data_IF_383796821445
#
_entry.id   IF_383796821445
#
_cell.length_a   1.000
_cell.length_b   1.000
_cell.length_c   1.000
_cell.angle_alpha   90.00
_cell.angle_beta   90.00
_cell.angle_gamma   90.00
#
_symmetry.space_group_name_H-M   'P 1'
#
loop_
_entity.id
_entity.type
_entity.pdbx_description
1 polymer ?
#
# COMPACT_ATOMS: atom_id res chain seq x y z
N UNK A 1 -11.64 -20.62 9.61
CA UNK A 1 -12.80 -20.29 7.98
C UNK A 1 -12.28 -18.99 7.94
N UNK A 2 -11.66 -17.91 6.81
CA UNK A 2 -11.60 -16.24 6.94
C UNK A 2 -13.39 -15.87 5.90
N UNK A 3 -13.28 -15.05 6.72
CA UNK A 3 -14.71 -14.03 6.09
C UNK A 3 -14.48 -13.16 5.48
N UNK A 4 -14.51 -13.07 4.09
CA UNK A 4 -14.51 -12.00 3.15
C UNK A 4 -14.91 -10.45 3.33
N UNK A 5 -14.02 -9.64 4.21
CA UNK A 5 -14.41 -8.20 4.11
C UNK A 5 -14.18 -7.13 3.11
N UNK A 6 -13.92 -7.29 2.32
CA UNK A 6 -13.36 -6.67 0.94
C UNK A 6 -12.31 -7.55 -0.04
N UNK A 7 -12.51 -6.96 -1.29
CA UNK A 7 -11.98 -7.51 -2.86
C UNK A 7 -11.52 -6.47 -3.72
N UNK A 8 -10.69 -6.47 -4.53
CA UNK A 8 -9.97 -5.76 -4.94
C UNK A 8 -8.82 -5.45 -5.31
N UNK A 9 -8.38 -4.66 -6.36
CA UNK A 9 -7.16 -3.99 -7.19
C UNK A 9 -6.26 -3.89 -6.32
N UNK A 10 -4.67 -4.39 -6.57
CA UNK A 10 -3.52 -3.56 -5.63
C UNK A 10 -2.86 -3.47 -6.28
N UNK A 11 -1.82 -1.82 -6.15
CA UNK A 11 -0.44 -1.53 -6.88
C UNK A 11 0.30 -1.30 -6.32
N UNK A 12 1.27 -1.71 -6.37
CA UNK A 12 3.10 -1.46 -5.63
C UNK A 12 3.51 -0.86 -6.49
N UNK A 13 3.80 0.61 -5.68
CA UNK A 13 4.89 1.83 -6.23
C UNK A 13 5.74 2.18 -5.36
N UNK A 14 6.96 2.29 -5.87
CA UNK A 14 7.94 3.15 -5.39
C UNK A 14 8.08 4.58 -5.70
N UNK A 15 8.54 5.44 -5.12
CA UNK A 15 9.00 6.74 -5.32
C UNK A 15 10.51 7.10 -5.37
N UNK A 16 11.44 7.42 -6.20
CA UNK A 16 12.75 7.37 -5.95
C UNK A 16 12.81 9.07 -5.35
N UNK A 17 14.37 8.86 -4.84
CA UNK A 17 14.65 9.89 -4.24
C UNK A 17 14.45 11.03 -5.03
N UNK A 18 14.86 12.52 -3.94
CA UNK A 18 14.59 13.77 -4.52
C UNK A 18 15.85 14.24 -5.61
N UNK A 19 16.01 14.56 -6.97
CA UNK A 19 17.23 14.65 -7.98
C UNK A 19 17.11 12.98 -8.68
N UNK A 20 16.55 12.10 -8.25
CA UNK A 20 16.65 10.59 -8.22
C UNK A 20 16.24 10.21 -9.55
N UNK A 21 17.07 10.53 -10.56
CA UNK A 21 16.15 10.00 -12.01
C UNK A 21 16.14 8.20 -12.68
N UNK A 22 17.52 8.10 -12.01
CA UNK A 22 17.49 6.30 -12.25
C UNK A 22 17.15 5.74 -10.69
N UNK A 23 17.08 4.73 -10.60
CA UNK A 23 16.80 4.17 -9.79
C UNK A 23 17.82 2.89 -10.28
N UNK A 24 18.92 1.94 -9.40
CA UNK A 24 19.49 0.92 -9.52
C UNK A 24 19.54 -0.13 -8.03
N UNK A 25 18.60 0.27 -7.09
CA UNK A 25 18.91 -0.03 -5.52
C UNK A 25 17.91 0.86 -4.71
N UNK A 26 17.41 -0.30 -3.45
CA UNK A 26 16.61 0.13 -2.50
C UNK A 26 17.03 1.45 -1.70
N UNK A 27 18.94 2.08 -1.94
CA UNK A 27 19.00 2.49 -1.64
C UNK A 27 19.04 4.25 -2.08
N UNK A 28 18.23 4.38 -3.46
CA UNK A 28 17.77 5.23 -4.21
C UNK A 28 16.09 5.63 -3.83
N UNK A 29 15.53 4.71 -3.48
CA UNK A 29 14.21 4.47 -3.28
C UNK A 29 13.69 5.41 -1.87
N UNK A 30 12.95 6.23 -2.26
CA UNK A 30 12.33 6.87 -1.30
C UNK A 30 11.18 6.72 -0.24
N UNK A 31 10.46 6.12 -0.72
CA UNK A 31 8.88 5.13 -0.04
C UNK A 31 8.22 4.54 -1.50
N UNK A 32 8.11 3.43 0.00
CA UNK A 32 7.17 2.68 -1.04
C UNK A 32 5.81 3.09 -0.70
N UNK A 33 4.79 2.77 -1.84
CA UNK A 33 3.57 2.93 -2.11
C UNK A 33 2.51 1.75 -2.29
N UNK A 34 1.56 1.79 -1.87
CA UNK A 34 0.40 0.75 -1.65
C UNK A 34 -0.88 1.72 -2.64
N UNK A 35 -1.36 1.00 -3.80
CA UNK A 35 -3.09 1.63 -3.59
C UNK A 35 -3.97 0.48 -3.42
N UNK A 36 -4.96 0.14 -2.91
CA UNK A 36 -5.84 -0.25 -2.68
C UNK A 36 -7.46 0.27 -3.62
N UNK A 37 -7.75 -0.84 -4.69
CA UNK A 37 -8.75 0.24 -5.40
C UNK A 37 -10.28 -1.33 -4.98
N UNK A 38 -10.51 -1.01 -3.98
CA UNK A 38 -11.96 -1.88 -4.06
C UNK A 38 -12.90 -2.15 -5.13
N UNK A 39 -13.19 -3.46 -5.32
CA UNK A 39 -14.17 -3.49 -7.08
C UNK A 39 -15.32 -2.87 -6.44
N UNK A 40 -15.84 -3.11 -5.36
CA UNK A 40 -17.66 -2.59 -4.42
C UNK A 40 -17.09 -1.29 -3.36
N UNK A 41 -16.18 -1.04 -3.60
CA UNK A 41 -15.74 0.34 -2.74
C UNK A 41 -15.93 1.52 -3.62
N UNK A 42 -15.77 2.70 -3.17
CA UNK A 42 -15.97 3.80 -3.76
C UNK A 42 -14.56 4.53 -4.19
N UNK A 43 -13.57 4.28 -3.75
CA UNK A 43 -12.46 5.20 -3.13
C UNK A 43 -10.91 4.37 -3.15
N UNK A 44 -10.83 4.84 -4.17
CA UNK A 44 -9.30 4.37 -3.97
C UNK A 44 -8.19 5.06 -3.18
N UNK A 45 -7.69 4.44 -1.96
CA UNK A 45 -6.75 4.10 -0.88
C UNK A 45 -5.31 4.39 -1.41
N UNK A 46 -4.72 5.63 -1.31
CA UNK A 46 -2.83 5.51 -0.95
C UNK A 46 -2.42 5.44 -0.53
N UNK A 47 -1.66 4.59 0.12
CA UNK A 47 -1.50 3.87 1.47
C UNK A 47 0.46 3.99 1.19
N UNK A 48 1.08 4.40 2.46
CA UNK A 48 2.79 4.64 2.38
C UNK A 48 3.01 3.62 3.43
N UNK A 49 4.37 2.89 2.91
CA UNK A 49 4.70 2.09 3.53
C UNK A 49 5.85 2.49 4.54
N UNK A 50 6.20 2.94 5.87
CA UNK A 50 6.94 3.36 6.70
C UNK A 50 8.42 3.10 6.63
N UNK A 51 8.61 1.96 6.23
CA UNK A 51 9.85 1.36 5.14
C UNK A 51 9.90 1.49 3.99
N UNK A 52 11.28 1.51 2.74
CA UNK A 52 11.47 0.97 1.83
C UNK A 52 10.70 -0.21 1.02
N UNK A 53 10.34 -1.20 2.02
CA UNK A 53 10.02 -2.72 1.95
C UNK A 53 8.95 -2.73 2.71
N UNK A 54 7.82 -4.14 1.97
CA UNK A 54 7.14 -4.84 2.45
C UNK A 54 8.14 -5.69 3.65
N UNK A 55 6.98 -5.93 5.01
CA UNK A 55 7.34 -6.31 6.13
C UNK A 55 7.71 -8.02 5.40
N UNK A 56 9.39 -8.34 6.14
CA UNK A 56 9.33 -9.83 5.74
C UNK A 56 8.61 -10.98 6.78
N UNK A 57 7.79 -11.81 6.04
CA UNK A 57 6.98 -12.80 6.26
C UNK A 57 7.92 -14.04 7.66
N UNK A 58 9.20 -14.56 6.91
CA UNK A 58 9.66 -15.31 7.94
C UNK A 58 10.26 -14.97 9.42
N UNK A 59 10.73 -14.01 9.45
CA UNK A 59 10.70 -13.14 10.64
C UNK A 59 9.42 -12.42 11.44
N UNK A 60 8.45 -12.64 10.92
CA UNK A 60 7.20 -11.63 11.42
C UNK A 60 7.51 -10.12 11.42
N UNK A 61 8.04 -9.50 10.62
CA UNK A 61 8.43 -8.52 10.50
C UNK A 61 7.68 -7.66 10.73
N UNK A 62 7.78 -5.71 11.40
CA UNK A 62 6.13 -5.32 11.70
C UNK A 62 6.51 -3.79 11.25
N UNK A 63 6.18 -3.41 10.11
CA UNK A 63 6.26 -1.62 9.50
C UNK A 63 4.48 -0.97 10.19
N UNK A 64 5.13 0.45 10.48
CA UNK A 64 3.99 1.18 10.42
C UNK A 64 3.81 1.62 8.88
N UNK A 65 2.54 1.78 8.50
CA UNK A 65 2.08 2.19 6.97
C UNK A 65 0.94 3.12 7.71
N UNK A 66 0.55 4.11 6.91
CA UNK A 66 -0.55 4.93 6.91
C UNK A 66 -1.20 5.73 5.45
N UNK A 67 -2.70 5.44 5.77
CA UNK A 67 -3.22 6.35 4.67
C UNK A 67 -2.73 7.55 4.17
N UNK A 68 -2.42 7.93 3.05
CA UNK A 68 -1.89 9.37 2.64
C UNK A 68 -3.14 9.26 2.22
N UNK A 69 -3.65 9.42 0.99
CA UNK A 69 -4.98 9.60 0.42
C UNK A 69 -6.10 9.03 0.15
N UNK A 70 -7.40 9.36 0.51
CA UNK A 70 -8.43 8.88 -0.57
C UNK A 70 -8.78 9.51 -1.41
N UNK A 71 -9.53 8.71 -2.64
CA UNK A 71 -10.13 9.27 -3.83
C UNK A 71 -11.04 8.78 -4.27
N UNK A 72 -12.31 9.55 -5.06
CA UNK A 72 -13.34 8.84 -6.10
C UNK A 72 -12.94 8.86 -6.93
N UNK A 73 -12.15 9.79 -7.85
CA UNK A 73 -11.54 9.56 -9.14
C UNK A 73 -10.02 9.60 -9.20
N UNK A 74 -9.74 8.41 -10.08
CA UNK A 74 -8.00 7.80 -10.24
C UNK A 74 -7.30 9.68 -10.44
N UNK A 75 -7.76 10.20 -11.14
CA UNK A 75 -7.25 11.66 -11.62
C UNK A 75 -6.57 12.43 -10.49
N UNK A 76 -7.00 12.21 -9.07
CA UNK A 76 -7.25 12.85 -7.86
C UNK A 76 -5.51 12.24 -7.18
N UNK A 77 -5.56 10.92 -7.17
CA UNK A 77 -4.29 10.32 -7.15
C UNK A 77 -2.88 10.48 -8.09
N UNK A 78 -3.38 10.96 -9.20
CA UNK A 78 -2.46 11.16 -9.99
C UNK A 78 -1.65 12.42 -9.89
N UNK A 79 -1.88 13.33 -9.10
CA UNK A 79 -1.35 14.05 -8.62
C UNK A 79 -0.18 14.49 -7.42
N UNK A 80 -0.92 13.24 -6.83
CA UNK A 80 -0.15 12.52 -5.60
C UNK A 80 0.81 11.49 -6.07
N UNK A 81 0.97 11.11 -7.41
CA UNK A 81 1.79 9.91 -8.13
C UNK A 81 2.43 10.39 -8.99
N UNK A 82 2.39 11.87 -9.81
CA UNK A 82 3.39 12.67 -10.39
C UNK A 82 4.87 13.51 -9.90
N UNK A 83 5.33 13.79 -11.07
CA UNK A 83 6.76 14.70 -10.62
C UNK A 83 6.53 15.97 -9.92
N UNK A 84 7.59 16.45 -9.19
CA UNK A 84 6.82 17.11 -8.23
C UNK A 84 8.43 18.23 -8.66
N UNK A 85 8.04 19.48 -8.64
CA UNK A 85 9.43 20.78 -8.75
C UNK A 85 8.72 21.24 -7.76
N UNK A 86 9.82 21.53 -6.83
CA UNK A 86 9.79 22.82 -5.45
C UNK A 86 10.99 23.25 -5.39
N UNK A 87 10.70 24.53 -4.90
CA UNK A 87 11.83 25.71 -5.06
C UNK A 87 12.52 25.32 -3.08
N UNK A 88 13.31 25.34 -2.52
CA UNK A 88 13.94 25.24 -1.45
C UNK A 88 14.60 26.85 -0.90
N UNK A 89 14.22 27.19 0.09
CA UNK A 89 14.98 28.22 0.90
C UNK A 89 16.18 28.72 0.39
N UNK A 90 16.72 27.93 0.00
CA UNK A 90 18.20 28.24 -0.37
C UNK A 90 18.18 28.30 -2.03
N UNK A 91 17.45 28.90 -2.74
CA UNK A 91 17.54 29.19 -4.04
C UNK A 91 17.53 27.98 -5.08
N UNK A 92 17.38 27.22 -4.92
CA UNK A 92 17.63 25.73 -5.68
C UNK A 92 16.73 25.13 -5.70
N UNK A 93 15.95 25.02 -7.08
CA UNK A 93 14.78 24.36 -7.55
C UNK A 93 15.30 22.90 -7.38
N UNK A 94 14.32 22.00 -6.75
CA UNK A 94 14.42 20.85 -6.61
C UNK A 94 13.33 19.65 -7.11
N UNK A 95 13.61 18.87 -7.81
CA UNK A 95 12.60 17.77 -8.73
C UNK A 95 12.91 16.65 -7.99
N UNK A 96 11.20 16.33 -7.70
CA UNK A 96 11.02 14.84 -7.16
C UNK A 96 10.07 13.75 -8.32
N UNK A 97 11.23 12.86 -8.79
CA UNK A 97 10.84 11.83 -9.59
C UNK A 97 9.30 11.25 -9.02
N UNK A 98 8.43 11.03 -10.52
CA UNK A 98 7.14 10.18 -10.76
C UNK A 98 7.37 8.97 -9.79
N UNK A 99 6.27 8.64 -9.24
CA UNK A 99 6.35 7.11 -8.51
C UNK A 99 6.14 6.10 -9.92
N UNK A 100 7.27 5.11 -9.70
CA UNK A 100 7.01 4.02 -10.70
C UNK A 100 6.31 3.04 -9.99
N UNK A 101 5.49 2.09 -10.80
CA UNK A 101 5.06 0.73 -10.64
C UNK A 101 5.85 -0.13 -10.76
N UNK A 102 5.59 -0.86 -10.05
CA UNK A 102 6.73 -2.10 -9.23
C UNK A 102 5.80 -3.45 -9.61
N UNK A 103 4.32 -4.00 -9.19
CA UNK A 103 3.75 -4.82 -9.31
C UNK A 103 2.54 -4.28 -9.14
N UNK A 104 1.37 -5.32 -9.87
CA UNK A 104 -0.14 -5.05 -9.48
C UNK A 104 -0.43 -6.77 -9.63
N UNK A 105 -1.83 -6.80 -8.82
CA UNK A 105 -1.94 -8.14 -8.75
C UNK A 105 -3.78 -8.05 -8.18
N UNK A 106 -4.47 -8.98 -7.45
CA UNK A 106 -6.07 -9.04 -6.80
C UNK A 106 -5.65 -8.76 -5.19
N UNK A 107 -6.36 -8.10 -4.17
CA UNK A 107 -6.41 -8.30 -3.07
C UNK A 107 -7.42 -8.71 -2.30
N UNK A 108 -7.51 -9.25 -1.06
CA UNK A 108 -8.42 -9.24 -0.22
C UNK A 108 -7.98 -9.04 1.30
N UNK A 109 -9.08 -8.58 1.71
CA UNK A 109 -9.06 -8.41 3.17
C UNK A 109 -10.05 -9.32 3.56
N UNK A 110 -9.28 -10.00 4.46
CA UNK A 110 -10.31 -10.91 5.68
C UNK A 110 -10.37 -11.13 6.92
N UNK A 111 -11.15 -11.17 7.74
CA UNK A 111 -11.41 -11.82 9.12
C UNK A 111 -11.00 -12.96 8.67
N UNK A 112 -9.98 -13.57 9.97
CA UNK A 112 -9.62 -14.86 10.21
C UNK A 112 -9.12 -15.31 11.97
N UNK A 113 -9.92 -15.50 12.49
CA UNK A 113 -10.37 -15.41 14.08
C UNK A 113 -9.82 -14.28 14.39
N UNK A 114 -9.01 -13.67 15.22
CA UNK A 114 -9.10 -12.53 16.14
C UNK A 114 -7.98 -11.69 15.59
N UNK A 115 -7.73 -11.62 14.14
CA UNK A 115 -7.22 -11.05 13.05
C UNK A 115 -7.81 -10.43 12.16
N UNK A 116 -7.28 -9.62 11.17
CA UNK A 116 -7.67 -9.64 9.49
C UNK A 116 -6.07 -9.16 8.96
N UNK A 117 -6.81 -9.93 7.87
CA UNK A 117 -5.59 -9.92 6.73
C UNK A 117 -5.81 -9.42 5.84
N UNK A 118 -4.62 -8.52 4.93
CA UNK A 118 -4.68 -7.94 3.84
C UNK A 118 -3.38 -8.97 3.15
N UNK A 119 -4.37 -9.92 2.46
CA UNK A 119 -3.61 -11.32 1.59
C UNK A 119 -3.51 -10.65 -0.37
N UNK A 120 -2.61 -10.89 -0.80
CA UNK A 120 -2.78 -10.65 -2.47
C UNK A 120 -2.15 -11.72 -3.39
N UNK A 121 -2.39 -11.56 -4.48
CA UNK A 121 -1.59 -12.44 -5.23
C UNK A 121 -1.53 -11.75 -6.53
N UNK A 122 -0.30 -11.59 -7.30
CA UNK A 122 0.38 -10.58 -8.66
C UNK A 122 -0.14 -10.97 -9.71
N UNK A 123 -0.60 -10.30 -10.56
CA UNK A 123 -0.76 -10.23 -12.22
C UNK A 123 0.40 -10.23 -13.11
N UNK A 124 1.22 -8.65 -12.26
CA UNK A 124 2.16 -8.58 -12.70
C UNK A 124 3.10 -8.44 -11.58
N UNK A 125 4.69 -8.21 -12.66
CA UNK A 125 4.78 -9.21 -13.02
C UNK A 125 5.31 -10.40 -13.19
N UNK A 126 4.78 -11.21 -14.30
CA UNK A 126 4.96 -12.33 -13.97
C UNK A 126 5.90 -13.16 -13.52
N UNK A 127 7.15 -12.78 -13.64
CA UNK A 127 8.22 -12.98 -12.88
C UNK A 127 8.74 -12.24 -12.06
N UNK A 128 9.15 -12.63 -10.68
CA UNK A 128 9.73 -11.39 -10.29
C UNK A 128 10.98 -11.08 -10.54
N UNK A 129 11.37 -9.69 -10.08
CA UNK A 129 13.34 -9.35 -10.36
C UNK A 129 13.92 -8.63 -9.65
N UNK A 130 14.88 -8.04 -9.55
CA UNK A 130 15.41 -6.96 -8.86
C UNK A 130 14.70 -6.53 -8.24
N UNK A 131 13.98 -4.96 -8.82
CA UNK A 131 12.58 -4.43 -7.93
C UNK A 131 12.07 -4.95 -7.15
N UNK A 132 11.28 -6.45 -7.11
CA UNK A 132 10.10 -6.59 -6.01
C UNK A 132 11.21 -7.63 -4.99
N UNK A 133 12.22 -8.14 -5.56
CA UNK A 133 13.36 -8.50 -4.35
C UNK A 133 13.55 -7.71 -3.56
N UNK A 134 14.01 -6.71 -4.12
CA UNK A 134 14.75 -5.47 -2.84
C UNK A 134 13.26 -4.91 -2.42
N UNK A 135 12.29 -4.87 -2.96
CA UNK A 135 10.63 -4.47 -2.33
C UNK A 135 10.56 -4.82 -1.12
N UNK A 136 10.78 -6.61 -1.49
CA UNK A 136 10.21 -8.05 -0.46
C UNK A 136 8.77 -7.58 -0.53
N UNK A 137 8.47 -8.00 -2.27
CA UNK A 137 6.95 -7.96 -2.79
C UNK A 137 7.06 -9.33 -3.25
N UNK A 138 6.46 -10.17 -2.60
CA UNK A 138 6.28 -11.64 -3.39
C UNK A 138 5.13 -11.88 -4.22
N UNK A 139 4.94 -13.01 -5.08
CA UNK A 139 4.08 -13.13 -6.06
C UNK A 139 2.69 -13.51 -4.97
N UNK A 140 2.73 -13.75 -4.05
CA UNK A 140 1.43 -14.15 -3.39
C UNK A 140 2.37 -14.02 -1.74
N UNK A 141 0.91 -13.21 -0.86
CA UNK A 141 1.42 -12.92 0.34
C UNK A 141 0.08 -12.60 1.45
N UNK A 142 0.44 -12.80 3.03
CA UNK A 142 -0.58 -12.63 3.63
C UNK A 142 -0.05 -11.43 5.01
N UNK A 143 -0.52 -10.29 5.04
CA UNK A 143 0.17 -9.37 6.17
C UNK A 143 -0.92 -9.33 6.86
N UNK A 144 -1.00 -9.90 8.79
CA UNK A 144 -1.98 -8.96 9.23
C UNK A 144 -2.25 -7.94 9.83
N UNK A 145 -3.08 -7.25 9.70
CA UNK A 145 -3.32 -5.77 9.66
C UNK A 145 -4.14 -5.41 10.98
N UNK A 146 -3.35 -3.98 11.40
CA UNK A 146 -3.94 -3.34 12.95
C UNK A 146 -3.70 -2.03 12.65
N UNK A 147 -4.96 -1.62 12.95
CA UNK A 147 -4.93 -0.19 12.55
C UNK A 147 -4.73 0.05 14.25
N UNK A 148 -3.83 1.81 14.28
CA UNK A 148 -3.66 2.22 15.93
C UNK A 148 -4.66 3.50 16.17
N UNK A 149 -5.21 3.44 17.09
CA UNK A 149 -6.47 3.84 18.01
C UNK A 149 -5.47 5.39 17.41
N UNK A 150 -6.03 6.74 16.90
CA UNK A 150 -5.89 7.69 16.61
C UNK A 150 -5.85 8.78 18.13
N UNK A 151 -6.53 8.26 19.43
CA UNK A 151 -6.33 8.98 20.35
C UNK A 151 -5.68 8.32 21.20
N UNK A 152 -5.08 6.96 21.29
CA UNK A 152 -3.79 6.69 22.30
C UNK A 152 -2.30 7.53 21.57
N UNK A 153 -2.19 7.37 22.98
CA UNK A 153 -0.46 8.53 23.26
C UNK A 153 0.53 7.02 21.80
N UNK A 154 1.42 7.90 21.52
CA UNK A 154 2.59 6.88 20.17
C UNK A 154 3.51 7.44 21.29
N UNK A 155 4.73 6.67 21.30
CA UNK A 155 5.85 6.74 21.36
C UNK A 155 6.79 7.69 21.33
N UNK A 156 7.74 8.61 21.80
CA UNK A 156 8.23 9.68 21.37
C UNK A 156 8.99 9.65 19.75
N UNK A 157 8.83 10.21 18.93
CA UNK A 157 9.70 10.09 17.53
C UNK A 157 9.11 8.86 16.90
N UNK A 158 7.95 8.72 17.33
CA UNK A 158 6.95 7.64 16.41
C UNK A 158 5.82 7.86 16.15
N UNK A 159 4.94 7.56 14.31
CA UNK A 159 4.14 7.69 14.28
C UNK A 159 3.86 8.88 13.55
N UNK A 160 2.42 9.31 13.32
CA UNK A 160 2.57 10.73 12.71
C UNK A 160 2.07 11.46 13.81
N UNK A 161 2.64 13.58 13.04
CA UNK A 161 2.59 14.30 14.47
C UNK A 161 1.49 15.16 13.86
N UNK A 162 0.75 15.92 14.88
CA UNK A 162 -0.02 17.22 15.34
C UNK A 162 -1.18 16.73 14.24
N UNK A 163 -1.39 17.75 13.12
CA UNK A 163 -2.69 17.60 12.36
C UNK A 163 -2.83 16.82 11.23
N UNK A 164 -2.10 15.38 11.14
CA UNK A 164 -2.28 14.75 10.57
C UNK A 164 -2.92 13.05 10.97
N UNK A 165 -3.07 13.91 12.15
CA UNK A 165 -3.81 12.72 12.91
C UNK A 165 -5.58 12.58 12.32
N UNK A 166 -6.18 11.69 12.41
CA UNK A 166 -7.01 11.18 11.51
C UNK A 166 -8.16 11.49 13.08
N UNK A 167 -9.17 11.84 12.37
CA UNK A 167 -10.38 12.08 13.16
C UNK A 167 -11.62 10.69 13.02
N UNK A 168 -11.42 9.61 13.47
CA UNK A 168 -12.29 8.54 12.94
C UNK A 168 -14.01 9.14 13.44
N UNK A 169 -14.69 8.54 12.21
CA UNK A 169 -16.08 8.47 12.71
C UNK A 169 -16.53 7.60 14.06
N UNK A 170 -17.65 8.38 14.96
CA UNK A 170 -17.69 7.63 16.18
C UNK A 170 -17.52 5.92 16.22
N UNK A 171 -18.61 5.59 15.24
CA UNK A 171 -18.62 4.33 14.73
C UNK A 171 -17.51 3.31 14.84
N UNK A 172 -16.57 3.55 14.13
CA UNK A 172 -14.97 3.45 13.64
C UNK A 172 -14.11 3.91 15.40
N UNK A 173 -14.30 5.07 16.16
CA UNK A 173 -13.59 4.77 17.09
C UNK A 173 -14.02 3.79 18.27
N UNK A 174 -15.36 3.63 18.29
CA UNK A 174 -15.91 2.67 19.48
C UNK A 174 -15.24 1.17 19.10
N UNK A 175 -14.51 0.56 17.63
CA UNK A 175 -14.55 -0.53 17.54
C UNK A 175 -13.44 -0.46 18.08
N UNK A 176 -12.45 -0.02 18.73
CA UNK A 176 -11.32 0.41 19.57
C UNK A 176 -11.22 -0.42 20.31
N UNK A 177 -12.51 -0.22 21.20
CA UNK A 177 -13.28 -0.63 22.73
C UNK A 177 -11.96 -0.21 23.88
N UNK A 178 -11.57 1.06 24.19
CA UNK A 178 -10.52 2.07 24.21
C UNK A 178 -9.36 1.38 24.29
N UNK A 179 -8.90 0.25 23.61
CA UNK A 179 -7.73 -0.29 23.06
C UNK A 179 -6.88 0.83 22.14
N UNK A 180 -5.72 0.16 22.43
CA UNK A 180 -4.39 1.09 21.70
C UNK A 180 -4.63 0.42 19.97
N UNK A 181 -5.02 -0.48 19.85
CA UNK A 181 -4.68 -1.38 18.31
C UNK A 181 -6.43 -2.01 18.18
N UNK A 182 -6.84 -1.85 17.24
CA UNK A 182 -7.61 -3.00 16.19
C UNK A 182 -7.17 -3.91 15.41
N UNK A 183 -7.80 -4.53 14.87
CA UNK A 183 -7.85 -5.30 13.98
C UNK A 183 -8.44 -4.39 12.40
N UNK A 184 -7.96 -4.30 11.10
CA UNK A 184 -8.65 -4.02 10.40
C UNK A 184 -10.27 -4.40 9.71
N UNK A 185 -10.65 -3.83 10.80
CA UNK A 185 -12.59 -4.67 10.67
C UNK A 185 -13.28 -3.79 11.23
N UNK A 186 -14.47 -2.63 10.52
CA UNK A 186 -14.17 -3.09 9.08
C UNK A 186 -13.47 -2.40 8.77
N UNK A 187 -12.77 -2.58 7.08
CA UNK A 187 -12.14 -2.03 6.05
C UNK A 187 -12.50 -0.68 5.83
N UNK A 188 -13.64 0.17 6.17
CA UNK A 188 -13.54 1.32 6.10
C UNK A 188 -12.99 2.39 6.84
N UNK A 189 -11.62 1.80 7.74
CA UNK A 189 -10.83 2.53 8.73
C UNK A 189 -10.01 3.34 7.30
N UNK A 190 -9.36 2.48 6.54
CA UNK A 190 -8.94 2.55 5.15
C UNK A 190 -9.66 4.13 4.57
N UNK A 191 -10.84 4.29 4.29
CA UNK A 191 -11.21 5.33 3.77
C UNK A 191 -11.16 6.96 4.60
N UNK A 192 -10.06 6.95 5.19
CA UNK A 192 -10.02 8.01 6.39
C UNK A 192 -8.88 8.13 6.39
N UNK A 193 -7.88 9.25 5.81
CA UNK A 193 -6.78 10.28 5.40
C UNK A 193 -5.88 10.09 6.96
N UNK A 194 -4.68 9.85 7.21
CA UNK A 194 -3.95 9.40 8.05
C UNK A 194 -4.20 8.61 9.50
N UNK A 195 -5.07 7.70 8.41
CA UNK A 195 -5.54 6.04 9.42
C UNK A 195 -3.99 5.15 9.36
N UNK A 196 -3.16 5.37 10.83
CA UNK A 196 -2.19 4.76 10.75
C UNK A 196 -2.41 3.13 11.61
N UNK A 197 -1.69 2.09 10.44
CA UNK A 197 -1.87 0.61 10.31
C UNK A 197 -0.46 0.10 10.67
N UNK A 198 -0.31 -0.94 11.47
CA UNK A 198 0.72 -2.01 11.36
C UNK A 198 0.46 -2.76 10.10
N UNK A 199 0.98 -3.19 9.47
CA UNK A 199 1.35 -4.27 8.73
C UNK A 199 2.38 -5.61 9.17
N UNK A 200 2.08 -6.62 9.54
CA UNK A 200 3.03 -8.00 9.57
C UNK A 200 3.03 -9.13 9.35
N UNK A 201 4.16 -9.46 8.96
CA UNK A 201 4.03 -10.57 7.82
C UNK A 201 3.62 -11.87 8.30
N UNK A 202 2.50 -12.22 7.68
CA UNK A 202 1.88 -13.44 8.01
C UNK A 202 2.51 -15.34 7.66
N UNK A 203 1.91 -14.97 6.27
CA UNK A 203 2.21 -16.05 5.32
C UNK A 203 2.58 -15.76 3.98
N UNK A 204 3.58 -16.11 2.74
CA UNK A 204 3.76 -16.37 1.16
C UNK A 204 2.50 -17.13 0.84
N UNK A 205 1.87 -18.35 1.62
CA UNK A 205 0.70 -19.40 0.76
C UNK A 205 -0.30 -18.44 1.17
N UNK A 206 -0.92 -17.29 1.03
CA UNK A 206 -2.10 -16.83 1.92
C UNK A 206 -3.32 -17.24 1.63
N UNK A 207 -3.44 -18.19 0.05
CA UNK A 207 -4.82 -18.79 -0.18
C UNK A 207 -4.91 -19.89 0.61
N UNK A 208 -3.53 -21.01 0.98
CA UNK A 208 -3.40 -21.77 1.71
C UNK A 208 -3.84 -21.92 3.40
N UNK A 209 -3.68 -20.92 3.69
CA UNK A 209 -3.83 -20.48 5.30
C UNK A 209 -4.98 -19.85 5.34
N UNK A 210 -5.55 -19.02 4.43
CA UNK A 210 -6.83 -18.53 4.73
C UNK A 210 -8.18 -18.95 4.21
N UNK A 211 -7.88 -20.07 3.40
CA UNK A 211 -8.67 -21.02 2.38
C UNK A 211 -9.56 -20.05 1.64
N UNK A 212 -8.52 -19.25 0.75
CA UNK A 212 -9.45 -18.54 -0.22
C UNK A 212 -8.58 -18.80 -1.48
N UNK A 213 -9.28 -18.31 -2.89
CA UNK A 213 -8.82 -18.49 -3.97
C UNK A 213 -8.18 -17.04 -4.61
N UNK A 214 -6.56 -16.98 -4.34
CA UNK A 214 -6.95 -15.52 -4.62
C UNK A 214 -6.56 -15.60 -6.28
N UNK A 215 -5.91 -16.91 -7.04
CA UNK A 215 -6.00 -17.18 -8.00
C UNK A 215 -7.09 -16.30 -8.94
N UNK A 216 -8.48 -16.82 -8.39
CA UNK A 216 -9.38 -16.20 -8.96
C UNK A 216 -10.06 -15.12 -8.93
N UNK A 217 -9.51 -14.50 -7.83
CA UNK A 217 -9.52 -12.95 -7.72
C UNK A 217 -8.58 -12.23 -8.89
N UNK A 218 -7.77 -12.91 -9.18
CA UNK A 218 -6.67 -12.84 -9.86
C UNK A 218 -7.33 -12.62 -11.09
N UNK A 219 -8.16 -13.41 -11.38
CA UNK A 219 -8.60 -13.81 -13.18
C UNK A 219 -10.39 -12.98 -13.00
N UNK A 220 -10.53 -12.57 -12.40
CA UNK A 220 -11.94 -11.40 -12.44
C UNK A 220 -12.25 -10.78 -13.40
N UNK A 221 -13.06 -10.33 -14.08
CA UNK A 221 -13.02 -9.39 -15.42
C UNK A 221 -13.33 -7.85 -14.59
N UNK A 222 -13.54 -7.78 -13.89
CA UNK A 222 -13.57 -6.57 -13.01
C UNK A 222 -12.63 -5.51 -12.74
N UNK A 223 -11.23 -6.78 -12.99
CA UNK A 223 -9.76 -5.91 -13.16
C UNK A 223 -9.70 -4.86 -14.13
N UNK A 224 -9.21 -3.47 -12.94
CA UNK A 224 -8.42 -2.39 -14.01
C UNK A 224 -6.54 -2.66 -13.93
N UNK A 225 -6.02 -2.05 -14.77
CA UNK A 225 -4.71 -1.78 -14.77
C UNK A 225 -4.23 -0.80 -14.01
N UNK A 226 -2.68 -0.85 -13.46
CA UNK A 226 -2.29 0.57 -12.91
C UNK A 226 -2.08 1.29 -13.62
N UNK A 227 -2.00 1.15 -14.99
CA UNK A 227 -2.13 2.63 -15.91
C UNK A 227 -3.74 2.99 -16.43
N UNK A 228 -4.48 2.32 -16.55
CA UNK A 228 -5.98 2.39 -16.71
C UNK A 228 -6.68 2.85 -15.40
N UNK A 229 -6.41 2.21 -14.28
CA UNK A 229 -6.95 2.59 -12.88
C UNK A 229 -6.58 3.75 -12.49
N UNK A 230 -5.28 4.29 -12.29
CA UNK A 230 -4.94 5.48 -12.08
C UNK A 230 -4.29 6.33 -12.08
N UNK A 231 -5.17 6.33 -14.14
CA UNK A 231 -4.40 7.35 -15.28
C UNK A 231 -2.83 7.91 -15.16
N UNK A 232 -2.26 6.97 -15.01
CA UNK A 232 -1.08 7.14 -15.41
C UNK A 232 -0.13 7.03 -16.77
N UNK A 233 0.39 7.70 -17.26
CA UNK A 233 0.95 7.31 -18.79
C UNK A 233 1.71 6.59 -18.57
N UNK A 234 2.09 5.52 -19.91
CA UNK A 234 3.09 4.68 -19.56
C UNK A 234 4.33 5.70 -20.24
N UNK A 235 4.68 6.55 -21.45
CA UNK A 235 5.18 7.54 -21.32
C UNK A 235 6.02 8.64 -20.42
N UNK A 236 5.14 8.55 -19.35
CA UNK A 236 5.84 9.80 -18.76
C UNK A 236 6.44 8.86 -17.16
N UNK A 237 6.82 8.10 -17.19
CA UNK A 237 7.45 7.22 -16.32
C UNK A 237 8.21 5.65 -16.83
N UNK A 238 9.26 5.60 -16.11
CA UNK A 238 9.86 4.53 -16.41
C UNK A 238 8.99 2.92 -16.05
N UNK A 239 8.79 1.82 -16.69
CA UNK A 239 7.41 0.66 -16.56
C UNK A 239 8.16 -0.37 -16.60
N UNK A 240 9.71 -0.28 -16.90
CA UNK A 240 10.77 -1.49 -16.35
C UNK A 240 10.39 -2.37 -15.73
N UNK A 241 10.05 -1.88 -14.36
CA UNK A 241 9.95 -2.77 -13.04
C UNK A 241 8.91 -3.15 -12.96
N UNK A 242 7.70 -2.90 -13.47
CA UNK A 242 6.27 -3.43 -13.52
C UNK A 242 6.30 -4.66 -14.46
N UNK A 243 6.97 -4.58 -15.88
CA UNK A 243 6.73 -5.87 -16.71
C UNK A 243 8.23 -6.80 -17.28
N UNK A 244 9.34 -6.09 -16.41
CA UNK A 244 10.77 -6.74 -16.71
C UNK A 244 11.08 -7.33 -15.31
N UNK A 245 11.10 -6.35 -14.43
CA UNK A 245 11.08 -6.71 -12.67
C UNK A 245 12.53 -6.09 -12.64
N UNK A 246 13.22 -5.36 -13.80
CA UNK A 246 14.62 -4.65 -13.54
C UNK A 246 13.81 -3.10 -12.66
N UNK A 247 15.02 -3.30 -11.84
CA UNK A 247 15.24 -1.44 -11.32
C UNK A 247 14.84 -0.53 -12.68
N UNK A 248 14.56 1.04 -12.67
CA UNK A 248 14.33 1.99 -13.69
C UNK A 248 14.31 3.22 -13.50
#
# INVERSE_FOLDING_TARGET
>A
MAELLEDGDIYFLYRPRVEEEHVDSLAEVQRLLVVLHPWHGRHLRLLVVGRKRLPDIEVHDRFWAFVDEVVDRPQQLHEALRARTYRTRTRDSRQQPPARPAAEGAYVIARHDDHTHLAYELELPPRLGEAQHDLSIEPEASYIVTVKNPQAPSPPGVGLRGSRKVRLPAALQAAFHGRRFAPLDPPAFLDHPGTEIVLIGAAHDASAELRIDLDREVERAERSTVFGDLRIGRRERPVAPLFTGEWA
#
